data_IF_785910456749
#
_entry.id   IF_785910456749
#
_cell.length_a   1.000
_cell.length_b   1.000
_cell.length_c   1.000
_cell.angle_alpha   90.00
_cell.angle_beta   90.00
_cell.angle_gamma   90.00
#
_symmetry.space_group_name_H-M   'P 1'
#
loop_
_entity.id
_entity.type
_entity.pdbx_description
1 polymer ?
#
# COMPACT_ATOMS: atom_id res chain seq x y z
N UNK A 1 -24.33 17.88 32.27
CA UNK A 1 -23.41 17.84 31.97
C UNK A 1 -22.45 16.17 31.45
N UNK A 2 -22.47 16.11 30.19
CA UNK A 2 -22.39 14.42 30.18
C UNK A 2 -20.50 14.58 29.88
N UNK A 3 -19.68 13.52 30.48
CA UNK A 3 -18.46 13.45 30.08
C UNK A 3 -18.55 12.48 28.83
N UNK A 4 -17.80 13.04 28.08
CA UNK A 4 -17.45 12.16 26.59
C UNK A 4 -16.14 11.24 27.58
N UNK A 5 -16.31 10.00 27.29
CA UNK A 5 -15.53 8.72 26.95
C UNK A 5 -14.76 8.56 26.46
N UNK A 6 -13.74 8.89 26.27
CA UNK A 6 -12.66 8.84 25.22
C UNK A 6 -12.61 7.61 25.34
N UNK A 7 -12.64 7.07 24.24
CA UNK A 7 -12.62 5.21 24.08
C UNK A 7 -10.88 4.97 23.70
N UNK A 8 -10.34 3.99 24.54
CA UNK A 8 -8.78 4.33 24.54
C UNK A 8 -8.32 3.14 22.97
N UNK A 9 -7.67 3.78 22.66
CA UNK A 9 -6.98 2.88 20.57
C UNK A 9 -6.31 1.61 21.48
N UNK A 10 -6.67 0.82 21.05
CA UNK A 10 -6.09 -0.74 20.83
C UNK A 10 -5.06 -0.69 20.45
N UNK A 11 -3.89 -0.92 21.02
CA UNK A 11 -2.37 -0.92 20.80
C UNK A 11 -2.22 -1.89 19.77
N UNK A 12 -1.74 -1.87 18.09
CA UNK A 12 -1.74 -3.18 17.65
C UNK A 12 0.18 -3.21 17.61
N UNK A 13 0.64 -4.81 18.05
CA UNK A 13 1.49 -4.98 17.87
C UNK A 13 1.97 -5.67 16.87
N UNK A 14 2.79 -4.92 15.64
CA UNK A 14 3.16 -5.70 14.36
C UNK A 14 4.69 -5.85 14.81
N UNK A 15 4.50 -7.24 14.73
CA UNK A 15 5.62 -7.91 14.55
C UNK A 15 6.05 -8.25 12.98
N UNK A 16 7.30 -8.12 12.96
CA UNK A 16 8.32 -8.20 11.40
C UNK A 16 9.22 -8.83 11.69
N UNK A 17 9.44 -9.91 10.74
CA UNK A 17 10.41 -11.56 10.64
C UNK A 17 11.25 -11.48 9.47
N UNK A 18 11.16 -10.37 8.85
CA UNK A 18 11.57 -10.18 7.42
C UNK A 18 11.63 -9.03 6.91
N UNK A 19 12.57 -8.47 6.71
CA UNK A 19 12.63 -7.03 5.89
C UNK A 19 13.54 -6.87 4.71
N UNK A 20 12.95 -6.97 3.02
CA UNK A 20 13.43 -7.31 2.41
C UNK A 20 13.46 -5.93 1.62
N UNK A 21 15.40 -5.01 0.82
CA UNK A 21 15.66 -4.19 0.09
C UNK A 21 15.30 -4.40 -1.31
N UNK A 22 13.92 -3.47 -1.55
CA UNK A 22 14.27 -3.26 -3.14
C UNK A 22 15.06 -2.49 -3.81
N UNK A 23 16.16 -3.07 -5.08
CA UNK A 23 17.33 -2.56 -5.42
C UNK A 23 16.60 -2.64 -6.80
N UNK A 24 17.80 -2.20 -7.79
CA UNK A 24 18.13 -2.65 -9.60
C UNK A 24 16.70 -2.01 -10.27
N UNK A 25 15.70 -0.72 -9.76
CA UNK A 25 14.26 -0.59 -10.50
C UNK A 25 14.73 -0.50 -11.93
N UNK A 26 14.06 -1.45 -12.86
CA UNK A 26 14.00 -1.30 -14.78
C UNK A 26 12.69 -0.34 -14.97
N UNK A 27 13.29 0.80 -15.53
CA UNK A 27 11.83 1.12 -16.30
C UNK A 27 11.05 0.84 -17.39
N UNK A 28 11.53 -0.27 -17.90
CA UNK A 28 11.29 -1.11 -18.85
C UNK A 28 10.55 -2.14 -18.81
N UNK A 29 10.91 -3.20 -17.74
CA UNK A 29 10.34 -4.40 -16.63
C UNK A 29 8.92 -3.31 -16.19
N UNK A 30 9.31 -2.35 -15.38
CA UNK A 30 7.64 -1.75 -15.62
C UNK A 30 6.78 -1.33 -15.87
N UNK A 31 7.41 -0.53 -17.27
CA UNK A 31 6.22 -0.74 -18.27
C UNK A 31 5.75 -1.47 -18.70
N UNK A 32 6.16 -3.32 -19.05
CA UNK A 32 5.87 -4.25 -19.07
C UNK A 32 5.02 -4.97 -18.06
N UNK A 33 5.19 -4.89 -16.91
CA UNK A 33 4.54 -5.12 -16.15
C UNK A 33 2.96 -4.58 -15.78
N UNK A 34 2.99 -3.21 -16.26
CA UNK A 34 1.77 -2.44 -16.33
C UNK A 34 0.81 -2.84 -17.44
N UNK A 35 1.59 -3.54 -19.00
CA UNK A 35 0.97 -3.66 -20.05
C UNK A 35 0.42 -5.14 -19.48
N UNK A 36 0.91 -6.00 -18.45
CA UNK A 36 0.50 -7.53 -18.63
C UNK A 36 -0.16 -7.67 -17.61
N UNK A 37 -0.62 -6.15 -16.59
CA UNK A 37 -1.55 -6.38 -15.80
C UNK A 37 -0.93 -6.97 -14.36
N UNK A 38 0.09 -7.00 -14.04
CA UNK A 38 0.58 -7.25 -13.17
C UNK A 38 0.66 -5.52 -12.05
N UNK A 39 1.09 -4.60 -12.66
CA UNK A 39 1.20 -3.09 -12.05
C UNK A 39 -0.65 -2.86 -12.00
N UNK A 40 -1.10 -2.04 -10.87
CA UNK A 40 -2.44 -1.28 -10.82
C UNK A 40 -2.05 -0.23 -10.69
N UNK A 41 -2.88 1.12 -12.00
CA UNK A 41 -3.02 2.27 -11.16
C UNK A 41 -4.07 2.39 -10.11
N UNK A 42 -4.01 2.87 -9.04
CA UNK A 42 -5.15 3.41 -8.26
C UNK A 42 -5.14 4.85 -7.90
N UNK A 43 -6.41 5.15 -8.49
CA UNK A 43 -6.74 6.44 -8.39
C UNK A 43 -7.66 6.90 -7.12
N UNK A 44 -6.80 7.36 -6.34
CA UNK A 44 -7.79 7.71 -4.67
C UNK A 44 -8.90 9.06 -4.83
N UNK A 45 -9.59 8.72 -5.77
CA UNK A 45 -10.67 9.96 -5.71
C UNK A 45 -11.63 9.97 -4.92
N UNK A 46 -11.93 9.30 -4.19
CA UNK A 46 -12.98 8.66 -3.60
C UNK A 46 -13.44 9.81 -2.24
N UNK A 47 -12.06 10.70 -1.33
CA UNK A 47 -12.59 11.95 -0.77
C UNK A 47 -12.13 13.39 -1.44
N UNK A 48 -12.23 14.30 -0.94
CA UNK A 48 -11.54 15.71 -0.90
C UNK A 48 -10.01 15.80 -0.50
N UNK A 49 -9.62 14.77 -0.32
CA UNK A 49 -7.86 14.66 -0.05
C UNK A 49 -7.47 13.54 -0.96
N UNK A 50 -6.57 13.99 -2.15
CA UNK A 50 -6.37 13.24 -3.25
C UNK A 50 -5.10 12.98 -2.46
N UNK A 51 -4.50 11.75 -2.14
CA UNK A 51 -3.04 11.32 -1.52
C UNK A 51 -2.19 10.51 -3.18
N UNK A 52 -2.21 11.47 -4.60
CA UNK A 52 -1.98 10.97 -5.34
C UNK A 52 -2.30 9.47 -5.93
N UNK A 53 -1.89 9.37 -7.28
CA UNK A 53 -2.27 8.43 -8.44
C UNK A 53 -1.05 7.47 -7.83
N UNK A 54 -1.30 5.90 -7.07
CA UNK A 54 -0.71 4.80 -6.93
C UNK A 54 -0.19 3.76 -7.63
N UNK A 55 1.12 3.71 -7.86
CA UNK A 55 1.24 2.22 -8.45
C UNK A 55 1.54 1.26 -7.72
N UNK A 56 0.63 -0.08 -7.69
CA UNK A 56 0.30 -1.30 -7.03
C UNK A 56 1.15 -2.72 -7.49
N UNK A 57 1.75 -3.14 -7.23
CA UNK A 57 2.84 -4.22 -8.10
C UNK A 57 1.86 -5.50 -7.12
N UNK A 58 1.06 -6.47 -8.01
CA UNK A 58 0.03 -7.24 -7.20
C UNK A 58 1.32 -8.51 -6.45
N UNK A 59 1.37 -8.60 -5.13
CA UNK A 59 2.13 -9.54 -4.38
C UNK A 59 1.96 -10.64 -4.85
N UNK A 60 2.94 -11.79 -5.01
CA UNK A 60 2.83 -13.17 -5.16
C UNK A 60 3.53 -13.59 -4.28
N UNK A 61 3.38 -13.89 -2.99
CA UNK A 61 3.78 -14.74 -2.06
C UNK A 61 2.85 -16.23 -2.69
N UNK A 62 3.83 -17.26 -3.16
CA UNK A 62 3.58 -18.59 -3.50
C UNK A 62 4.07 -19.38 -2.11
N UNK A 63 3.49 -19.92 -1.30
CA UNK A 63 4.02 -20.65 -0.48
C UNK A 63 4.83 -22.20 -0.29
#
# INVERSE_FOLDING_TARGET
MGGVELQEKENVKINREIVMMFQKFNFDGFLNTLEKGKTFVDFDAGTGHNHGTKFRLKHLFTS
#
